data_IF_359180379148
#
_entry.id   IF_359180379148
#
_cell.length_a   1.000
_cell.length_b   1.000
_cell.length_c   1.000
_cell.angle_alpha   90.00
_cell.angle_beta   90.00
_cell.angle_gamma   90.00
#
_symmetry.space_group_name_H-M   'P 1'
#
loop_
_entity.id
_entity.type
_entity.pdbx_description
1 polymer ?
#
# COMPACT_ATOMS: atom_id res chain seq x y z
N UNK A 1 31.68 2.08 26.68
CA UNK A 1 30.07 1.35 26.37
C UNK A 1 29.29 1.64 25.91
N UNK A 2 29.37 0.88 24.20
CA UNK A 2 28.27 0.93 23.34
C UNK A 2 27.54 -0.57 23.44
N UNK A 3 28.11 -0.88 24.36
CA UNK A 3 26.93 -2.49 23.98
C UNK A 3 25.88 -2.62 25.25
N UNK A 4 25.54 -1.62 25.55
CA UNK A 4 23.81 -1.55 26.42
C UNK A 4 22.96 -1.44 25.69
N UNK A 5 23.16 -0.89 24.07
CA UNK A 5 22.10 -0.98 23.29
C UNK A 5 21.92 -1.80 22.16
N UNK A 6 23.03 -2.79 22.23
CA UNK A 6 22.85 -3.60 20.77
C UNK A 6 22.13 -5.15 21.79
N UNK A 7 21.19 -4.91 21.52
CA UNK A 7 19.90 -6.01 22.45
C UNK A 7 19.35 -7.59 20.67
N UNK A 8 19.72 -8.48 21.49
CA UNK A 8 19.26 -9.93 20.38
C UNK A 8 17.92 -9.82 20.62
N UNK A 9 16.99 -9.69 19.76
CA UNK A 9 15.84 -10.11 19.37
C UNK A 9 15.27 -11.46 19.36
N UNK A 10 14.98 -11.79 20.69
CA UNK A 10 14.62 -13.83 20.53
C UNK A 10 13.64 -14.27 19.59
N UNK A 11 12.56 -13.19 19.18
CA UNK A 11 11.85 -14.31 18.53
C UNK A 11 12.19 -13.97 16.88
N UNK A 12 12.91 -13.01 16.67
CA UNK A 12 13.22 -12.53 15.61
C UNK A 12 14.67 -13.25 15.00
N UNK A 13 15.85 -13.43 16.12
CA UNK A 13 16.59 -14.10 16.13
C UNK A 13 17.69 -12.38 15.71
N UNK A 14 17.22 -11.46 15.35
CA UNK A 14 17.98 -10.25 14.87
C UNK A 14 18.95 -9.44 16.12
N UNK A 15 19.92 -9.45 15.72
CA UNK A 15 21.18 -8.52 16.86
C UNK A 15 21.06 -6.95 15.93
N UNK A 16 20.89 -5.77 16.60
CA UNK A 16 20.74 -4.43 16.27
C UNK A 16 20.41 -3.47 17.29
N UNK A 17 20.75 -2.49 17.14
CA UNK A 17 21.08 -1.26 18.16
C UNK A 17 19.59 -1.35 17.96
N UNK A 18 19.04 -0.77 19.45
CA UNK A 18 17.47 -0.78 19.76
C UNK A 18 17.30 0.81 19.16
N UNK A 19 17.76 1.55 18.65
CA UNK A 19 17.07 2.97 17.60
C UNK A 19 17.41 2.79 16.08
N UNK A 20 18.11 1.49 15.58
CA UNK A 20 18.37 1.65 13.87
C UNK A 20 16.61 1.12 13.54
N UNK A 21 16.02 0.54 14.04
CA UNK A 21 14.42 -0.09 13.70
C UNK A 21 13.75 1.28 13.50
N UNK A 22 13.50 1.82 14.75
CA UNK A 22 12.74 3.23 14.50
C UNK A 22 13.44 4.10 13.97
N UNK A 23 14.47 4.62 13.70
CA UNK A 23 15.09 5.72 12.48
C UNK A 23 14.85 5.69 11.26
N UNK A 24 14.87 4.60 11.06
CA UNK A 24 15.00 3.64 9.53
C UNK A 24 13.74 3.68 9.12
N UNK A 25 12.75 3.52 10.14
CA UNK A 25 11.33 3.07 9.68
C UNK A 25 10.75 4.68 9.86
N UNK A 26 11.10 5.56 10.50
CA UNK A 26 11.07 6.91 10.41
C UNK A 26 11.54 7.64 9.12
N UNK A 27 12.92 7.50 8.49
CA UNK A 27 12.99 7.98 7.27
C UNK A 27 12.45 7.63 6.37
N UNK A 28 12.46 6.12 6.18
CA UNK A 28 10.96 5.35 5.22
C UNK A 28 10.20 6.26 5.03
N UNK A 29 9.12 5.86 6.40
CA UNK A 29 8.15 6.89 6.19
C UNK A 29 7.95 8.12 5.80
N UNK A 30 8.79 8.40 6.49
CA UNK A 30 9.15 10.33 5.55
C UNK A 30 8.78 10.86 4.13
N UNK A 31 9.88 9.53 4.05
CA UNK A 31 10.00 9.70 2.40
C UNK A 31 8.76 9.33 1.66
N UNK A 32 8.25 7.95 2.18
CA UNK A 32 7.18 6.92 1.21
C UNK A 32 5.96 7.74 1.74
N UNK A 33 5.75 8.80 2.45
CA UNK A 33 4.29 9.65 2.69
C UNK A 33 4.39 10.75 1.72
N UNK A 34 5.30 11.16 1.20
CA UNK A 34 5.17 12.47 -0.45
C UNK A 34 4.97 11.51 -1.18
N UNK A 35 5.29 10.29 -1.46
CA UNK A 35 4.49 10.04 -2.60
C UNK A 35 3.51 8.54 -2.44
N UNK A 36 2.86 9.43 -1.19
CA UNK A 36 1.39 8.90 -1.00
C UNK A 36 1.10 7.20 -1.03
N UNK A 37 2.70 6.99 -0.64
CA UNK A 37 2.74 5.07 -0.45
C UNK A 37 3.04 4.44 1.28
N UNK A 38 2.57 3.67 1.55
CA UNK A 38 2.68 3.45 2.83
C UNK A 38 4.60 2.80 2.94
N UNK A 39 5.00 3.20 4.21
CA UNK A 39 6.50 2.82 4.28
C UNK A 39 6.90 1.77 4.27
N UNK A 40 5.80 0.54 4.69
CA UNK A 40 5.77 -1.28 4.92
C UNK A 40 6.17 -1.34 3.58
N UNK A 41 6.12 -0.87 3.03
CA UNK A 41 6.40 -1.88 1.22
C UNK A 41 8.15 -1.68 0.87
N UNK A 42 9.05 -0.89 1.90
CA UNK A 42 10.33 -0.89 1.89
C UNK A 42 11.09 -1.28 2.75
N UNK A 43 9.99 -1.18 4.03
CA UNK A 43 10.92 -1.74 5.54
C UNK A 43 10.73 -3.16 5.40
N UNK A 44 9.98 -4.09 4.81
CA UNK A 44 10.12 -5.29 4.21
C UNK A 44 11.55 -5.81 3.96
N UNK A 45 11.81 -5.22 2.70
CA UNK A 45 13.27 -5.31 1.90
C UNK A 45 14.55 -5.33 3.09
N UNK A 46 14.14 -3.92 3.88
CA UNK A 46 14.86 -3.39 5.21
C UNK A 46 15.27 -4.57 5.92
N UNK A 47 14.46 -5.22 6.29
CA UNK A 47 13.97 -6.38 7.64
C UNK A 47 15.01 -7.66 7.03
N UNK A 48 14.46 -8.11 5.45
CA UNK A 48 15.01 -9.44 5.03
C UNK A 48 16.50 -9.31 4.71
N UNK A 49 17.16 -8.17 4.25
CA UNK A 49 18.20 -7.82 3.88
C UNK A 49 19.36 -7.10 4.52
N UNK A 50 18.90 -6.70 5.30
CA UNK A 50 19.87 -5.80 5.97
C UNK A 50 19.72 -6.15 7.51
N UNK A 51 18.40 -6.89 8.61
CA UNK A 51 18.93 -6.84 9.79
C UNK A 51 18.51 -8.72 9.42
N UNK A 52 18.62 -9.22 8.10
CA UNK A 52 18.59 -10.83 7.96
C UNK A 52 17.52 -11.51 8.68
N UNK A 53 16.06 -10.46 8.88
CA UNK A 53 15.12 -11.51 9.35
C UNK A 53 14.32 -11.79 8.47
N UNK A 54 14.61 -13.59 8.00
CA UNK A 54 14.05 -14.35 7.13
C UNK A 54 12.89 -15.08 7.25
N UNK A 55 12.28 -15.21 8.30
CA UNK A 55 11.00 -15.86 8.65
C UNK A 55 9.72 -15.34 8.13
N UNK A 56 8.71 -16.19 7.68
CA UNK A 56 7.48 -16.01 7.04
C UNK A 56 7.00 -14.73 8.12
N UNK A 57 7.26 -15.06 9.03
CA UNK A 57 6.41 -13.80 10.28
C UNK A 57 6.76 -12.46 10.05
N UNK A 58 7.98 -12.33 8.99
CA UNK A 58 7.84 -10.70 8.79
C UNK A 58 7.09 -9.59 8.29
N UNK A 59 6.34 -11.18 6.98
CA UNK A 59 5.54 -10.75 6.28
C UNK A 59 4.07 -9.95 7.32
N UNK A 60 3.86 -10.99 7.82
CA UNK A 60 2.86 -10.81 9.17
C UNK A 60 2.64 -9.71 10.31
N UNK A 61 3.72 -9.55 10.59
CA UNK A 61 4.64 -7.97 11.16
C UNK A 61 3.58 -7.03 10.66
N UNK A 62 4.80 -6.79 9.31
CA UNK A 62 4.50 -5.57 8.13
C UNK A 62 2.89 -5.38 8.17
N UNK A 63 1.57 -6.77 8.07
CA UNK A 63 0.22 -6.76 8.00
C UNK A 63 0.13 -6.18 9.41
N UNK A 64 0.48 -6.45 10.65
CA UNK A 64 -0.28 -5.62 11.68
C UNK A 64 0.32 -4.32 11.61
N UNK A 65 1.25 -4.36 11.38
CA UNK A 65 1.66 -2.79 10.84
C UNK A 65 0.53 -1.87 10.46
N UNK A 66 0.15 -2.37 9.35
CA UNK A 66 -0.37 -1.17 8.51
C UNK A 66 -2.11 -1.53 8.84
N UNK A 67 -2.38 -2.43 9.74
CA UNK A 67 -3.58 -2.98 10.61
C UNK A 67 -3.95 -1.31 11.52
N UNK A 68 -3.06 -1.15 12.21
CA UNK A 68 -2.38 -0.07 13.22
C UNK A 68 -2.44 1.14 12.57
N UNK A 69 -1.63 1.54 11.48
CA UNK A 69 -1.04 2.49 10.63
C UNK A 69 -2.46 3.06 10.61
N UNK A 70 -3.18 2.67 9.34
CA UNK A 70 -4.05 3.08 8.86
C UNK A 70 -5.49 3.77 9.16
N UNK A 71 -6.32 3.33 10.57
CA UNK A 71 -7.26 4.02 10.72
C UNK A 71 -7.17 5.29 10.80
N UNK A 72 -6.30 5.82 11.77
CA UNK A 72 -6.28 7.19 11.19
C UNK A 72 -6.30 8.21 10.19
N UNK A 73 -6.03 7.70 8.92
CA UNK A 73 -6.25 8.41 7.75
C UNK A 73 -7.15 8.12 6.94
N UNK A 74 -8.07 6.95 7.37
CA UNK A 74 -9.45 6.61 6.83
C UNK A 74 -10.35 7.36 7.78
N UNK A 75 -10.45 7.66 9.00
CA UNK A 75 -10.98 8.61 9.76
C UNK A 75 -10.75 9.89 9.46
N UNK A 76 -9.67 10.43 8.98
CA UNK A 76 -9.59 12.23 8.60
C UNK A 76 -10.09 12.41 7.24
N UNK A 77 -9.97 11.15 6.39
CA UNK A 77 -10.36 11.14 5.24
C UNK A 77 -12.12 10.91 5.12
N UNK A 78 -12.73 10.34 5.66
CA UNK A 78 -14.38 10.15 6.08
C UNK A 78 -15.10 11.58 6.36
N UNK A 79 -13.80 12.35 7.68
CA UNK A 79 -14.55 13.89 8.16
C UNK A 79 -14.12 14.37 7.06
N UNK A 80 -13.44 14.69 5.97
CA UNK A 80 -13.13 15.30 4.70
C UNK A 80 -14.61 15.33 3.67
N UNK A 81 -15.38 14.35 3.85
CA UNK A 81 -16.72 14.08 3.07
C UNK A 81 -15.90 13.72 1.52
N UNK A 82 -14.67 12.83 1.43
CA UNK A 82 -14.81 12.52 -0.07
C UNK A 82 -14.52 10.90 0.11
N UNK A 83 -14.96 10.60 0.61
CA UNK A 83 -15.10 8.95 1.08
C UNK A 83 -15.92 8.50 0.08
N UNK A 84 -15.31 7.28 -0.92
CA UNK A 84 -16.64 6.71 -2.19
C UNK A 84 -16.85 5.55 -1.30
N UNK A 85 -18.28 5.42 -0.40
CA UNK A 85 -18.34 4.53 0.53
C UNK A 85 -18.78 3.15 -0.49
N UNK A 86 -19.16 3.29 -1.88
CA UNK A 86 -19.80 1.56 -2.84
C UNK A 86 -18.35 1.29 -3.56
N UNK A 87 -17.14 2.57 -3.33
CA UNK A 87 -15.51 2.12 -4.18
C UNK A 87 -15.03 0.94 -2.60
N UNK A 88 -15.46 2.00 -1.49
CA UNK A 88 -14.88 1.51 -0.06
C UNK A 88 -15.38 -0.18 -0.24
N UNK A 89 -16.62 -0.28 -0.16
CA UNK A 89 -17.16 -2.28 -0.11
C UNK A 89 -16.11 -2.73 -1.15
N UNK A 90 -16.26 -2.43 -2.68
CA UNK A 90 -15.76 -3.05 -3.39
C UNK A 90 -14.44 -3.30 -3.19
N UNK A 91 -13.80 -2.82 -2.62
CA UNK A 91 -12.08 -2.68 -2.35
C UNK A 91 -11.99 -4.16 -0.88
N UNK A 92 -12.99 -3.52 0.08
CA UNK A 92 -12.98 -4.47 1.18
C UNK A 92 -13.24 -6.01 0.77
N UNK A 93 -14.38 -5.93 -0.24
CA UNK A 93 -14.57 -7.29 -0.70
C UNK A 93 -14.21 -8.30 -1.44
N UNK A 94 -13.14 -7.25 -2.12
CA UNK A 94 -11.94 -7.92 -3.12
C UNK A 94 -10.54 -8.43 -2.34
N UNK A 95 -10.03 -7.10 -1.76
CA UNK A 95 -8.96 -7.22 -1.03
C UNK A 95 -8.91 -8.31 0.15
N UNK A 96 -10.16 -8.27 1.16
CA UNK A 96 -10.22 -9.15 2.13
C UNK A 96 -9.72 -10.41 2.24
N UNK A 97 -10.51 -11.33 1.13
CA UNK A 97 -10.13 -12.67 0.65
C UNK A 97 -8.92 -13.17 0.54
N UNK A 98 -8.61 -11.80 -0.85
CA UNK A 98 -7.07 -12.13 -1.59
C UNK A 98 -6.34 -11.69 -0.61
N UNK A 99 -5.85 -10.89 0.93
CA UNK A 99 -5.33 -11.39 1.48
C UNK A 99 -5.12 -12.49 2.18
N UNK A 100 -6.36 -13.00 2.41
CA UNK A 100 -6.03 -14.16 3.15
C UNK A 100 -5.32 -15.76 2.54
N UNK A 101 -5.65 -15.50 1.28
CA UNK A 101 -5.01 -16.15 0.18
C UNK A 101 -3.56 -16.06 -0.24
N UNK A 102 -3.35 -14.45 -0.14
CA UNK A 102 -1.78 -14.11 -0.42
C UNK A 102 -0.71 -14.38 1.24
N UNK A 103 -1.77 -14.37 2.35
CA UNK A 103 -1.09 -15.18 2.94
C UNK A 103 -0.78 -16.60 3.43
N UNK A 104 -2.00 -17.38 3.07
CA UNK A 104 -1.46 -18.75 2.90
C UNK A 104 -0.73 -18.94 2.00
N UNK A 105 -0.35 -18.48 0.74
CA UNK A 105 0.46 -18.63 -0.37
C UNK A 105 1.59 -18.51 0.19
N UNK A 106 2.07 -17.42 1.12
CA UNK A 106 3.31 -16.77 1.38
C UNK A 106 4.15 -17.98 2.48
N UNK A 107 3.04 -18.66 3.38
CA UNK A 107 3.21 -19.87 4.02
C UNK A 107 3.70 -21.03 3.04
N UNK A 108 2.83 -21.36 2.40
CA UNK A 108 2.91 -22.79 1.53
C UNK A 108 3.85 -22.59 0.64
N UNK A 109 4.25 -21.64 -0.45
CA UNK A 109 4.49 -21.49 -1.44
C UNK A 109 5.89 -20.67 -1.22
N UNK A 110 5.88 -19.64 -0.59
CA UNK A 110 6.87 -19.15 -0.23
C UNK A 110 7.77 -18.74 1.21
N UNK A 111 7.86 -20.17 1.59
CA UNK A 111 8.33 -19.90 3.36
C UNK A 111 9.84 -19.68 3.47
N UNK A 112 10.87 -19.84 2.17
CA UNK A 112 11.89 -19.85 1.91
C UNK A 112 12.35 -17.78 1.22
N UNK A 113 13.49 -17.64 2.45
CA UNK A 113 13.68 -15.96 2.16
C UNK A 113 14.17 -16.12 0.56
N UNK A 114 14.82 -16.22 -0.10
CA UNK A 114 15.28 -16.83 -1.35
C UNK A 114 14.51 -16.23 -2.70
N UNK A 115 13.39 -17.05 -2.62
CA UNK A 115 12.14 -16.92 -3.60
C UNK A 115 11.13 -15.80 -3.26
N UNK A 116 10.86 -15.32 -2.40
CA UNK A 116 10.33 -14.35 -1.16
C UNK A 116 10.99 -13.23 -1.86
N UNK A 117 12.31 -13.18 -1.28
CA UNK A 117 13.05 -11.61 -2.25
C UNK A 117 12.81 -11.67 -3.29
N UNK A 118 13.51 -12.63 -4.29
CA UNK A 118 12.96 -12.66 -5.70
C UNK A 118 11.28 -11.93 -6.15
N UNK A 119 10.39 -12.63 -5.42
CA UNK A 119 9.16 -12.05 -5.46
C UNK A 119 8.79 -10.83 -5.06
N UNK A 120 8.93 -10.25 -3.78
CA UNK A 120 9.38 -9.08 -3.58
C UNK A 120 10.36 -7.80 -4.30
N UNK A 121 11.32 -8.36 -4.80
CA UNK A 121 12.18 -7.74 -5.86
C UNK A 121 11.12 -7.76 -7.39
N UNK A 122 10.63 -8.70 -7.69
CA UNK A 122 9.66 -8.27 -9.09
C UNK A 122 8.24 -7.12 -8.48
N UNK A 123 7.81 -7.04 -7.55
CA UNK A 123 6.76 -6.72 -7.31
C UNK A 123 7.36 -4.93 -6.90
N UNK A 124 8.45 -4.96 -5.85
CA UNK A 124 9.42 -3.69 -6.05
C UNK A 124 9.55 -2.59 -7.55
N UNK A 125 10.10 -3.85 -8.43
CA UNK A 125 10.41 -3.12 -9.56
C UNK A 125 9.17 -2.73 -10.24
N UNK A 126 7.92 -3.45 -10.55
CA UNK A 126 6.86 -3.14 -11.04
C UNK A 126 6.35 -1.61 -10.52
N UNK A 127 6.10 -1.74 -9.04
CA UNK A 127 5.80 -0.56 -8.39
C UNK A 127 7.03 0.60 -8.57
N UNK A 128 7.81 0.49 -8.66
CA UNK A 128 9.38 1.64 -9.06
C UNK A 128 8.58 1.88 -10.45
N UNK A 129 8.54 1.32 -11.37
CA UNK A 129 8.71 1.24 -12.72
C UNK A 129 7.43 2.11 -13.01
N UNK A 130 6.13 1.65 -12.41
CA UNK A 130 4.97 2.63 -12.45
C UNK A 130 4.95 4.03 -11.74
N UNK A 131 5.67 4.36 -10.75
CA UNK A 131 6.08 5.42 -10.10
C UNK A 131 7.09 6.42 -11.71
N UNK A 132 7.73 5.55 -11.53
CA UNK A 132 8.39 6.37 -12.94
C UNK A 132 7.88 6.95 -14.17
N UNK A 133 7.15 6.02 -14.51
CA UNK A 133 6.05 6.10 -15.58
C UNK A 133 5.17 7.50 -15.76
N UNK A 134 4.53 7.51 -14.90
CA UNK A 134 3.36 8.32 -13.97
C UNK A 134 4.04 9.50 -13.67
N UNK A 135 5.36 9.84 -13.76
CA UNK A 135 6.20 11.01 -12.98
C UNK A 135 6.26 11.68 -14.34
N UNK A 136 6.81 10.58 -15.75
CA UNK A 136 7.48 11.22 -16.81
C UNK A 136 5.78 11.77 -17.45
N UNK A 137 5.06 11.11 -17.25
CA UNK A 137 3.61 11.09 -17.97
C UNK A 137 3.42 12.65 -17.37
N UNK A 138 3.07 12.44 -16.11
CA UNK A 138 2.86 14.25 -15.99
C UNK A 138 3.82 15.23 -16.01
N UNK A 139 4.65 15.00 -16.46
CA UNK A 139 5.77 16.07 -17.14
C UNK A 139 5.03 16.39 -18.23
N UNK A 140 4.74 15.55 -18.74
CA UNK A 140 3.91 15.88 -20.34
C UNK A 140 3.04 16.31 -20.48
N UNK A 141 2.03 16.13 -19.19
CA UNK A 141 0.82 16.53 -19.65
C UNK A 141 0.65 18.23 -18.75
N UNK A 142 1.75 18.42 -17.18
CA UNK A 142 1.65 20.06 -17.07
C UNK A 142 2.59 20.79 -18.42
N UNK A 143 3.06 20.62 -19.36
CA UNK A 143 3.01 21.17 -20.29
C UNK A 143 1.80 21.75 -21.09
N UNK A 144 0.84 20.84 -21.30
CA UNK A 144 -0.45 21.16 -21.85
C UNK A 144 -1.26 22.01 -21.41
N UNK A 145 -1.53 21.71 -20.33
CA UNK A 145 -2.96 22.96 -19.44
C UNK A 145 -2.46 23.54 -18.20
N UNK A 146 -2.08 24.63 -18.51
CA UNK A 146 -1.80 25.62 -17.30
C UNK A 146 -3.30 26.71 -17.49
N UNK A 147 -4.36 26.02 -16.70
CA UNK A 147 -5.44 26.96 -16.11
C UNK A 147 -5.09 27.12 -14.67
N UNK A 148 -5.03 28.22 -14.18
CA UNK A 148 -5.44 27.80 -12.78
C UNK A 148 -6.69 27.24 -11.76
N UNK A 149 -6.70 26.16 -11.47
CA UNK A 149 -7.98 25.38 -11.40
C UNK A 149 -8.16 25.82 -9.93
N UNK A 150 -9.22 27.30 -10.10
CA UNK A 150 -9.32 27.76 -8.45
C UNK A 150 -10.16 26.74 -7.98
N UNK A 151 -10.77 26.47 -6.25
CA UNK A 151 -10.76 25.89 -5.46
C UNK A 151 -12.18 25.56 -5.68
N UNK A 152 -12.59 24.92 -6.08
CA UNK A 152 -13.89 23.86 -6.15
C UNK A 152 -14.24 22.83 -5.06
N UNK A 153 -15.46 23.02 -4.43
CA UNK A 153 -16.03 21.85 -3.80
C UNK A 153 -14.78 20.38 -3.59
N UNK A 154 -14.14 20.23 -3.31
CA UNK A 154 -13.83 18.63 -2.80
C UNK A 154 -15.05 17.76 -2.74
N UNK A 155 -16.70 18.15 -2.29
CA UNK A 155 -17.49 17.15 -1.86
C UNK A 155 -18.10 16.27 -2.88
N UNK A 156 -17.96 14.84 -2.69
CA UNK A 156 -18.46 13.81 -4.07
C UNK A 156 -20.04 13.96 -3.84
N UNK A 157 -20.75 14.70 -4.95
CA UNK A 157 -22.11 15.36 -5.12
C UNK A 157 -22.77 14.48 -6.28
N UNK A 158 -23.59 13.83 -5.90
CA UNK A 158 -24.50 12.71 -6.50
C UNK A 158 -23.57 11.25 -6.68
N UNK A 159 -24.36 10.28 -6.13
CA UNK A 159 -23.71 8.46 -6.31
C UNK A 159 -24.70 8.34 -7.18
N UNK A 160 -24.88 7.31 -8.11
CA UNK A 160 -26.01 6.77 -8.90
C UNK A 160 -25.22 5.27 -9.08
N UNK A 161 -25.25 4.31 -7.95
CA UNK A 161 -25.10 2.91 -7.68
C UNK A 161 -26.21 1.80 -8.37
N UNK A 162 -25.30 1.02 -9.74
CA UNK A 162 -26.17 0.26 -10.28
C UNK A 162 -25.17 -0.91 -9.77
N UNK A 163 -25.86 -1.91 -9.91
CA UNK A 163 -24.45 -3.31 -9.04
C UNK A 163 -23.92 -3.99 -10.30
N UNK A 164 -23.56 -3.40 -11.56
CA UNK A 164 -22.82 -3.23 -12.28
C UNK A 164 -21.76 -1.98 -12.31
N UNK A 165 -22.19 -0.93 -12.02
CA UNK A 165 -21.65 -0.04 -12.83
C UNK A 165 -21.86 1.72 -11.47
N UNK A 166 -20.79 1.76 -10.72
CA UNK A 166 -21.28 3.42 -9.79
C UNK A 166 -20.69 4.69 -10.70
N UNK A 167 -21.85 5.15 -11.30
CA UNK A 167 -20.98 6.56 -11.90
C UNK A 167 -21.27 7.54 -10.06
N UNK A 168 -20.58 8.46 -10.10
CA UNK A 168 -20.36 9.85 -9.16
C UNK A 168 -19.96 11.07 -9.44
N UNK A 169 -20.54 11.99 -9.41
CA UNK A 169 -19.79 13.43 -10.18
C UNK A 169 -18.80 14.20 -9.00
N UNK A 170 -17.34 14.36 -9.39
CA UNK A 170 -17.11 14.82 -8.92
C UNK A 170 -16.22 16.30 -9.47
N UNK A 171 -16.11 17.75 -9.00
CA UNK A 171 -15.57 18.59 -9.50
C UNK A 171 -16.35 18.59 -10.79
N UNK A 172 -18.03 18.50 -11.17
CA UNK A 172 -18.66 18.93 -12.31
C UNK A 172 -18.23 18.13 -13.33
N UNK A 173 -17.39 17.22 -13.25
CA UNK A 173 -17.25 15.57 -13.87
C UNK A 173 -17.51 14.57 -13.82
N UNK A 174 -18.08 13.60 -14.14
CA UNK A 174 -19.15 12.52 -14.38
C UNK A 174 -18.36 11.25 -14.57
N UNK A 175 -17.45 10.76 -13.61
CA UNK A 175 -16.83 9.58 -13.46
C UNK A 175 -17.68 8.26 -13.38
N UNK A 176 -17.01 7.13 -14.17
CA UNK A 176 -17.63 6.09 -13.77
C UNK A 176 -17.04 4.53 -13.93
N UNK A 177 -17.09 3.70 -12.91
CA UNK A 177 -16.53 2.42 -12.81
C UNK A 177 -17.20 0.97 -13.16
N UNK A 178 -16.78 0.01 -13.58
CA UNK A 178 -17.27 -1.20 -13.04
C UNK A 178 -17.39 -2.00 -12.06
N UNK A 179 -17.99 -2.27 -11.01
CA UNK A 179 -17.64 -2.94 -9.85
C UNK A 179 -17.14 -4.30 -9.53
N UNK A 180 -17.35 -5.44 -10.39
CA UNK A 180 -16.99 -6.64 -11.13
C UNK A 180 -15.36 -6.39 -10.97
N UNK A 181 -15.56 -5.39 -12.26
CA UNK A 181 -13.54 -5.22 -12.36
C UNK A 181 -13.11 -4.79 -11.24
N UNK A 182 -13.40 -3.80 -10.68
CA UNK A 182 -12.61 -3.41 -9.12
C UNK A 182 -12.78 -4.57 -8.52
N UNK A 183 -13.44 -5.42 -7.73
CA UNK A 183 -13.44 -5.97 -7.27
C UNK A 183 -12.54 -7.22 -7.55
N UNK A 184 -12.31 -7.55 -8.64
CA UNK A 184 -11.09 -8.67 -9.25
C UNK A 184 -9.89 -7.91 -9.26
N UNK A 185 -9.46 -6.79 -9.41
CA UNK A 185 -8.39 -6.04 -9.33
C UNK A 185 -8.07 -6.03 -8.27
N UNK A 186 -8.86 -5.59 -6.76
CA UNK A 186 -8.75 -5.84 -5.75
C UNK A 186 -8.36 -7.13 -5.46
N UNK A 187 -9.00 -7.88 -5.42
CA UNK A 187 -9.25 -9.42 -5.37
C UNK A 187 -7.55 -10.03 -5.69
N UNK A 188 -6.58 -9.48 -6.82
CA UNK A 188 -5.88 -10.09 -7.26
C UNK A 188 -4.68 -9.59 -6.45
N UNK A 189 -4.66 -8.33 -6.68
CA UNK A 189 -3.78 -7.00 -5.53
C UNK A 189 -3.96 -7.70 -4.16
N UNK A 190 -4.92 -8.25 -3.86
CA UNK A 190 -4.94 -8.38 -2.67
C UNK A 190 -4.35 -9.80 -2.15
N UNK A 191 -3.95 -10.62 -3.08
CA UNK A 191 -3.29 -11.96 -2.99
C UNK A 191 -1.80 -11.30 -2.76
N UNK A 192 -1.38 -10.13 -3.95
CA UNK A 192 0.02 -10.09 -3.88
C UNK A 192 0.20 -9.54 -2.70
N UNK A 193 -0.53 -8.27 -2.20
CA UNK A 193 -0.18 -7.77 -1.01
C UNK A 193 -0.30 -8.46 0.32
N UNK A 194 -0.80 -9.68 -0.02
CA UNK A 194 -1.27 -10.61 1.06
C UNK A 194 0.09 -11.39 1.29
N UNK A 195 0.70 -11.75 0.29
CA UNK A 195 1.97 -12.49 0.20
C UNK A 195 3.07 -11.62 1.16
N UNK A 196 2.93 -10.13 0.20
CA UNK A 196 4.00 -9.62 0.60
C UNK A 196 4.28 -8.60 1.69
N UNK A 197 3.28 -8.68 2.40
CA UNK A 197 2.21 -8.19 3.91
C UNK A 197 2.47 -6.32 3.97
N UNK A 198 2.30 -5.84 2.56
CA UNK A 198 2.61 -4.59 2.36
C UNK A 198 0.67 -3.84 2.37
N UNK A 199 -0.23 -4.85 1.73
CA UNK A 199 -1.75 -4.14 1.94
C UNK A 199 -1.78 -3.67 0.36
N UNK A 200 -2.62 -3.68 0.08
CA UNK A 200 -2.85 -3.69 -1.93
C UNK A 200 -3.11 -2.38 -2.16
N UNK A 201 -3.38 -1.09 -1.68
CA UNK A 201 -3.38 0.29 -1.36
C UNK A 201 -2.17 0.92 -2.05
N UNK A 202 -1.20 0.23 -2.46
CA UNK A 202 -0.08 0.84 -2.72
C UNK A 202 -0.03 1.02 -4.20
N UNK A 203 -0.42 -0.67 -4.43
CA UNK A 203 -0.41 -1.30 -5.68
C UNK A 203 -1.87 -0.52 -6.61
N UNK A 204 -3.12 -0.45 -6.18
CA UNK A 204 -4.22 0.12 -6.77
C UNK A 204 -4.23 1.60 -6.98
N UNK A 205 -3.52 2.32 -5.99
CA UNK A 205 -3.41 4.24 -6.22
C UNK A 205 -3.01 4.13 -7.66
N UNK A 206 -3.54 5.43 -8.13
CA UNK A 206 -3.32 6.33 -9.29
C UNK A 206 -1.95 7.26 -8.38
N UNK A 207 -0.88 7.54 -9.46
CA UNK A 207 -0.10 8.59 -8.30
C UNK A 207 0.17 9.53 -9.18
#
# INVERSE_FOLDING_TARGET
MPDILYITFPVSGVETWVFIPPLVAFAVSFFTSMGGVSGAFILLPFQMSILHYTSPSVSGTNQLFNIIATPGGIWRYSKEQRMLWPLTWAVITGTLPGVVIGAWVRLEFLPDAKDFKFFAALVLLYIGGKLLVEIMQQKASRSADKKPQQTTDLSVTRIHSSCRRVSFSFNKESYSFSLPAIILLCFIVGIIGGVYGIGGGAIIAPF
#
